data_IF_662561973041
#
_entry.id   IF_662561973041
#
_cell.length_a   1.000
_cell.length_b   1.000
_cell.length_c   1.000
_cell.angle_alpha   90.00
_cell.angle_beta   90.00
_cell.angle_gamma   90.00
#
_symmetry.space_group_name_H-M   'P 1'
#
loop_
_entity.id
_entity.type
_entity.pdbx_description
1 polymer ?
#
# COMPACT_ATOMS: atom_id res chain seq x y z
N UNK A 1 13.63 7.30 -25.85
CA UNK A 1 13.05 7.59 -26.99
C UNK A 1 12.09 6.42 -27.13
N UNK A 2 10.24 6.88 -27.54
CA UNK A 2 9.43 6.05 -27.62
C UNK A 2 9.87 5.47 -29.05
N UNK A 3 9.62 4.06 -29.45
CA UNK A 3 10.02 3.47 -30.30
C UNK A 3 8.72 3.18 -31.20
N UNK A 4 9.11 4.05 -32.70
CA UNK A 4 7.80 4.09 -33.00
C UNK A 4 7.98 2.89 -33.92
N UNK A 5 8.36 1.53 -33.23
CA UNK A 5 7.95 0.56 -34.38
C UNK A 5 6.25 0.07 -34.64
N UNK A 6 5.71 0.37 -33.70
CA UNK A 6 4.26 0.33 -34.41
C UNK A 6 3.68 0.57 -35.59
N UNK A 7 4.16 2.03 -35.89
CA UNK A 7 3.65 3.04 -36.92
C UNK A 7 4.96 3.02 -38.21
N UNK A 8 5.77 2.13 -38.08
CA UNK A 8 7.28 1.68 -39.05
C UNK A 8 6.36 0.96 -39.82
N UNK A 9 5.57 0.19 -39.64
CA UNK A 9 5.24 -0.72 -40.14
C UNK A 9 4.06 -0.18 -41.15
N UNK A 10 3.44 0.93 -40.82
CA UNK A 10 2.90 1.61 -42.01
C UNK A 10 3.41 2.69 -43.00
N UNK A 11 4.31 2.92 -43.11
CA UNK A 11 5.18 3.76 -43.37
C UNK A 11 5.64 3.14 -45.77
N UNK A 12 4.97 3.89 -46.29
CA UNK A 12 5.50 3.28 -47.63
C UNK A 12 6.56 3.56 -47.91
N UNK A 13 6.98 3.00 -49.21
CA UNK A 13 8.53 2.67 -49.37
C UNK A 13 8.45 3.74 -50.62
N UNK A 14 7.76 4.96 -51.41
CA UNK A 14 7.87 5.91 -51.46
C UNK A 14 6.55 6.85 -51.81
N UNK A 15 6.66 7.93 -51.90
CA UNK A 15 5.36 9.30 -51.76
C UNK A 15 4.69 8.69 -53.30
N UNK A 16 4.91 8.25 -54.05
CA UNK A 16 3.99 7.68 -55.14
C UNK A 16 3.36 6.71 -55.01
N UNK A 17 3.59 5.77 -54.06
CA UNK A 17 2.42 4.85 -53.63
C UNK A 17 1.29 4.84 -53.39
N UNK A 18 0.33 4.05 -54.21
CA UNK A 18 -0.88 4.22 -54.00
C UNK A 18 -1.00 3.49 -52.82
N UNK A 19 -1.46 3.59 -51.13
CA UNK A 19 -1.64 3.06 -50.05
C UNK A 19 -2.86 1.90 -50.67
N UNK A 20 -2.81 0.53 -49.92
CA UNK A 20 -3.72 -0.78 -49.91
C UNK A 20 -4.72 -0.25 -49.51
N UNK A 21 -6.31 -0.61 -50.23
CA UNK A 21 -7.44 -0.46 -49.53
C UNK A 21 -7.89 -0.37 -47.82
N UNK A 22 -7.09 -1.84 -47.64
CA UNK A 22 -7.30 -2.05 -46.29
C UNK A 22 -6.60 -1.65 -45.38
N UNK A 23 -5.65 -0.31 -45.62
CA UNK A 23 -4.33 0.21 -44.79
C UNK A 23 -5.09 1.02 -43.97
N UNK A 24 -5.11 0.11 -42.51
CA UNK A 24 -5.66 1.19 -41.65
C UNK A 24 -4.85 2.53 -41.31
N UNK A 25 -3.86 2.71 -41.28
CA UNK A 25 -2.60 3.97 -41.39
C UNK A 25 -1.67 3.78 -42.48
N UNK A 26 -1.53 5.47 -42.53
CA UNK A 26 -0.58 5.50 -43.98
C UNK A 26 0.14 6.72 -43.89
N UNK A 27 1.73 5.98 -43.47
CA UNK A 27 2.31 7.30 -43.89
C UNK A 27 3.45 7.39 -44.57
N UNK A 28 3.78 8.28 -45.34
CA UNK A 28 5.00 8.66 -46.74
C UNK A 28 5.57 9.17 -46.01
N UNK A 29 6.99 8.77 -46.79
CA UNK A 29 8.65 9.03 -46.33
C UNK A 29 8.69 10.76 -46.37
N UNK A 30 9.56 11.34 -45.51
CA UNK A 30 9.78 12.52 -45.76
C UNK A 30 11.69 12.25 -46.21
N UNK A 31 11.64 13.40 -47.28
CA UNK A 31 13.16 13.51 -47.19
C UNK A 31 13.94 14.28 -46.20
N UNK A 32 15.32 14.08 -45.90
CA UNK A 32 15.78 14.68 -45.07
C UNK A 32 16.37 16.31 -45.72
N UNK A 33 16.63 17.00 -46.64
CA UNK A 33 15.95 18.14 -47.27
C UNK A 33 15.01 19.15 -47.06
N UNK A 34 13.59 17.87 -46.90
CA UNK A 34 12.23 18.75 -46.80
C UNK A 34 12.57 19.04 -45.28
N UNK A 35 12.83 18.76 -44.31
CA UNK A 35 13.15 18.91 -42.99
C UNK A 35 14.03 19.64 -42.85
N UNK A 36 15.31 19.80 -43.15
CA UNK A 36 16.06 21.13 -42.94
C UNK A 36 15.55 22.06 -44.09
N UNK A 37 14.48 22.63 -44.76
CA UNK A 37 13.92 23.45 -45.72
C UNK A 37 12.63 24.10 -44.70
N UNK A 38 12.36 22.83 -43.78
CA UNK A 38 10.97 23.64 -43.08
C UNK A 38 11.60 24.35 -41.85
N UNK A 39 12.69 23.91 -41.28
CA UNK A 39 13.58 24.38 -40.03
C UNK A 39 13.80 25.60 -40.49
N UNK A 40 15.07 25.74 -41.81
CA UNK A 40 15.31 26.51 -41.72
C UNK A 40 14.44 28.00 -42.62
N UNK A 41 13.09 27.82 -42.89
CA UNK A 41 11.68 28.52 -42.64
C UNK A 41 11.14 29.26 -41.69
N UNK A 42 11.23 28.18 -40.52
CA UNK A 42 10.30 28.37 -38.95
C UNK A 42 11.75 29.13 -38.54
N UNK A 43 13.41 28.89 -38.45
CA UNK A 43 14.00 29.46 -38.07
C UNK A 43 14.88 28.95 -36.51
N UNK A 44 14.14 27.71 -36.37
CA UNK A 44 14.49 26.70 -35.38
C UNK A 44 14.04 25.69 -35.80
N UNK A 45 15.54 24.41 -35.20
CA UNK A 45 15.17 23.00 -35.06
C UNK A 45 13.79 22.28 -34.65
N UNK A 46 13.24 21.47 -35.47
CA UNK A 46 12.10 20.81 -34.82
C UNK A 46 12.46 20.19 -33.70
N UNK A 47 11.70 19.81 -32.61
CA UNK A 47 11.64 18.92 -31.68
C UNK A 47 12.44 17.36 -31.83
N UNK A 48 13.49 16.93 -31.20
CA UNK A 48 14.17 15.84 -31.12
C UNK A 48 12.79 14.59 -31.83
N UNK A 49 12.30 14.87 -30.82
CA UNK A 49 10.66 13.64 -31.30
C UNK A 49 10.39 13.67 -32.40
N UNK A 50 9.90 14.82 -32.80
CA UNK A 50 9.38 15.21 -33.97
C UNK A 50 10.46 14.77 -35.42
N UNK A 51 11.45 15.42 -35.03
CA UNK A 51 12.41 15.24 -36.34
C UNK A 51 13.06 13.61 -36.32
N UNK A 52 12.80 12.77 -35.35
CA UNK A 52 13.01 11.11 -35.62
C UNK A 52 11.77 10.69 -36.18
N UNK A 53 10.53 11.40 -35.74
CA UNK A 53 9.71 10.99 -36.30
C UNK A 53 9.28 10.75 -37.88
N UNK A 54 9.77 12.16 -38.52
CA UNK A 54 9.99 12.53 -39.91
C UNK A 54 10.71 11.23 -40.58
N UNK A 55 11.88 11.25 -39.48
CA UNK A 55 13.22 10.17 -40.53
C UNK A 55 12.78 8.54 -39.91
N UNK A 56 11.98 8.28 -39.57
CA UNK A 56 11.66 6.97 -38.87
C UNK A 56 10.43 6.60 -39.93
N UNK A 57 9.10 7.75 -39.50
CA UNK A 57 8.34 7.03 -40.07
C UNK A 57 7.70 7.87 -41.28
N UNK A 58 7.54 9.33 -41.17
CA UNK A 58 7.12 10.34 -42.31
C UNK A 58 6.57 11.08 -41.64
N UNK A 59 5.33 11.13 -42.79
CA UNK A 59 4.07 12.38 -42.77
C UNK A 59 2.68 11.62 -42.88
N UNK A 60 1.44 11.62 -42.52
CA UNK A 60 0.37 10.64 -43.50
C UNK A 60 -0.94 11.05 -42.02
N UNK A 61 -1.31 9.94 -42.41
CA UNK A 61 -3.05 9.51 -41.70
C UNK A 61 -2.72 8.58 -41.05
N UNK A 62 -3.49 8.86 -39.17
CA UNK A 62 -4.03 7.66 -38.55
C UNK A 62 -5.26 7.23 -39.40
N UNK A 63 -5.87 6.16 -39.49
CA UNK A 63 -7.05 5.47 -39.49
C UNK A 63 -7.41 6.60 -41.04
N UNK A 64 -6.81 5.81 -42.40
CA UNK A 64 -6.75 7.20 -43.65
C UNK A 64 -8.37 6.63 -44.30
N UNK A 65 -9.01 5.58 -43.74
CA UNK A 65 -10.81 5.05 -43.84
C UNK A 65 -11.85 5.29 -43.05
N UNK A 66 -11.48 6.07 -42.00
CA UNK A 66 -12.63 6.18 -41.63
C UNK A 66 -13.70 6.31 -42.18
N UNK A 67 -15.17 5.81 -42.03
CA UNK A 67 -16.10 5.88 -42.93
C UNK A 67 -17.14 7.17 -42.72
N UNK A 68 -16.77 7.32 -41.48
CA UNK A 68 -16.77 8.82 -41.52
C UNK A 68 -16.45 10.15 -42.41
N UNK A 69 -15.48 10.16 -42.81
CA UNK A 69 -14.33 10.95 -43.09
C UNK A 69 -13.41 11.69 -42.80
N UNK A 70 -12.97 11.34 -41.25
CA UNK A 70 -12.72 11.70 -40.21
C UNK A 70 -10.81 11.41 -40.16
N UNK A 71 -10.16 12.38 -40.43
CA UNK A 71 -8.62 11.65 -40.04
C UNK A 71 -7.61 12.28 -39.26
N UNK A 72 -6.93 12.06 -39.19
CA UNK A 72 -5.82 12.50 -37.93
C UNK A 72 -4.68 12.38 -38.69
N UNK A 73 -4.09 13.66 -38.86
CA UNK A 73 -3.30 13.66 -39.80
C UNK A 73 -1.52 14.25 -39.13
N UNK A 74 -0.53 14.17 -39.45
CA UNK A 74 0.73 14.24 -39.29
C UNK A 74 1.34 15.42 -40.27
N UNK A 75 1.33 16.52 -40.11
CA UNK A 75 1.49 17.23 -40.89
C UNK A 75 2.78 17.09 -41.35
N UNK A 76 3.09 17.32 -43.24
CA UNK A 76 4.41 16.91 -43.29
C UNK A 76 5.30 18.21 -42.81
N UNK A 77 6.38 18.53 -43.33
CA UNK A 77 7.08 19.49 -42.69
C UNK A 77 7.02 21.26 -43.14
N UNK A 78 7.14 20.29 -44.38
CA UNK A 78 6.64 22.00 -45.31
C UNK A 78 5.13 22.71 -45.07
N UNK A 79 4.13 21.51 -44.49
CA UNK A 79 2.87 22.29 -43.94
C UNK A 79 2.65 22.78 -42.63
N UNK A 80 3.96 22.23 -41.58
CA UNK A 80 4.15 22.84 -40.56
C UNK A 80 4.70 24.62 -40.76
N UNK A 81 5.68 24.21 -41.59
CA UNK A 81 6.10 25.43 -41.79
C UNK A 81 5.12 26.35 -42.41
N UNK A 82 3.87 26.42 -43.23
CA UNK A 82 3.26 27.21 -43.33
C UNK A 82 2.10 27.49 -42.67
N UNK A 83 1.74 26.49 -41.54
CA UNK A 83 0.63 26.55 -40.68
C UNK A 83 1.19 27.52 -39.04
N UNK A 84 1.96 27.55 -38.99
CA UNK A 84 3.02 27.86 -37.88
C UNK A 84 3.31 29.90 -38.18
N UNK A 85 3.96 29.50 -39.73
CA UNK A 85 4.24 31.22 -40.14
C UNK A 85 3.33 31.82 -40.90
N UNK A 86 1.96 31.41 -40.67
CA UNK A 86 0.75 32.04 -41.30
C UNK A 86 1.15 31.95 -42.97
N UNK A 87 1.54 31.11 -43.09
CA UNK A 87 1.49 31.18 -44.94
C UNK A 87 0.18 31.03 -45.44
N UNK A 88 -0.20 31.12 -46.79
CA UNK A 88 -1.17 30.68 -47.50
C UNK A 88 -1.41 28.96 -47.76
N UNK A 89 -2.28 28.18 -47.12
CA UNK A 89 -3.75 28.80 -46.91
C UNK A 89 -3.80 29.35 -45.43
N UNK A 90 -2.78 29.91 -44.80
CA UNK A 90 -3.08 29.68 -43.11
C UNK A 90 -3.05 31.34 -42.93
N UNK A 91 -2.84 32.05 -43.42
CA UNK A 91 -3.07 33.83 -43.43
C UNK A 91 -4.13 34.59 -42.52
N UNK A 92 -5.19 33.98 -42.92
CA UNK A 92 -6.52 34.58 -42.53
C UNK A 92 -7.37 33.08 -42.04
N UNK A 93 -6.64 32.05 -41.12
CA UNK A 93 -7.56 31.37 -40.49
C UNK A 93 -8.01 32.10 -39.04
N UNK A 94 -9.55 32.01 -38.82
CA UNK A 94 -9.98 32.50 -37.36
C UNK A 94 -9.76 31.25 -36.38
N UNK A 95 -9.55 29.92 -36.74
CA UNK A 95 -9.52 29.11 -36.06
C UNK A 95 -8.21 28.56 -35.37
N UNK A 96 -6.89 29.49 -35.78
CA UNK A 96 -5.81 29.56 -35.30
C UNK A 96 -5.27 30.58 -34.21
N UNK A 97 -6.12 31.82 -34.21
CA UNK A 97 -5.77 32.91 -33.39
C UNK A 97 -5.55 32.33 -31.77
N UNK A 98 -6.46 30.81 -31.77
CA UNK A 98 -6.41 30.05 -30.31
C UNK A 98 -4.86 29.39 -29.58
N UNK A 99 -4.42 29.47 -30.90
CA UNK A 99 -2.81 28.49 -31.06
C UNK A 99 -1.66 29.67 -31.08
N UNK A 100 -2.12 30.96 -30.96
CA UNK A 100 -1.00 32.08 -31.09
C UNK A 100 -0.03 32.18 -29.93
N UNK A 101 0.38 31.10 -29.81
CA UNK A 101 1.23 30.81 -28.64
C UNK A 101 2.89 30.35 -29.09
N UNK A 102 3.81 31.15 -29.20
CA UNK A 102 5.14 30.96 -29.72
C UNK A 102 5.94 30.43 -29.32
N UNK A 103 5.31 29.90 -28.29
CA UNK A 103 6.45 28.68 -27.53
C UNK A 103 5.54 27.05 -27.76
N UNK A 104 4.92 27.42 -28.88
CA UNK A 104 4.39 25.85 -28.97
C UNK A 104 3.95 25.71 -30.25
N UNK A 105 4.23 24.56 -30.76
CA UNK A 105 4.53 23.97 -32.28
C UNK A 105 3.15 22.93 -32.96
N UNK A 106 2.32 23.32 -34.14
CA UNK A 106 1.72 23.17 -34.76
C UNK A 106 1.94 21.87 -35.55
N UNK A 107 2.22 20.57 -34.98
CA UNK A 107 2.22 19.53 -36.24
C UNK A 107 1.54 18.30 -36.19
N UNK A 108 0.18 18.43 -36.11
CA UNK A 108 -1.07 17.75 -36.15
C UNK A 108 -2.36 17.76 -36.24
N UNK A 109 -2.90 17.29 -37.39
CA UNK A 109 -4.21 18.41 -37.10
C UNK A 109 -5.37 17.23 -37.31
N UNK A 110 -6.59 17.56 -36.53
CA UNK A 110 -7.62 16.74 -36.53
C UNK A 110 -8.94 16.87 -37.38
N UNK A 111 -9.13 16.42 -38.46
CA UNK A 111 -10.29 16.85 -39.42
C UNK A 111 -11.01 16.04 -39.34
N UNK A 112 -12.51 16.61 -38.58
CA UNK A 112 -14.14 15.94 -38.24
C UNK A 112 -14.77 16.54 -39.14
N UNK A 113 -15.12 15.68 -40.54
CA UNK A 113 -16.25 16.43 -41.45
C UNK A 113 -18.01 15.94 -40.99
N UNK A 114 -18.13 17.26 -40.60
CA UNK A 114 -19.83 17.63 -40.40
C UNK A 114 -20.60 16.53 -41.82
N UNK A 115 -21.22 16.04 -41.69
CA UNK A 115 -21.75 14.96 -43.12
C UNK A 115 -22.60 15.93 -43.87
N UNK A 116 -21.97 16.47 -44.67
CA UNK A 116 -22.44 17.16 -46.26
C UNK A 116 -22.92 15.88 -47.13
N UNK A 117 -24.35 15.79 -47.24
CA UNK A 117 -24.42 14.70 -48.11
C UNK A 117 -24.84 14.81 -49.30
N UNK A 118 -24.22 13.92 -50.09
CA UNK A 118 -24.60 14.53 -51.66
C UNK A 118 -26.00 13.79 -51.84
N UNK A 119 -26.35 14.43 -52.54
CA UNK A 119 -27.55 13.93 -53.22
C UNK A 119 -27.76 13.71 -54.91
N UNK A 120 -27.97 12.47 -55.25
CA UNK A 120 -28.49 11.71 -56.05
C UNK A 120 -29.74 12.92 -56.84
N UNK A 121 -29.42 13.70 -58.07
CA UNK A 121 -30.39 14.26 -58.37
C UNK A 121 -31.22 13.43 -59.61
N UNK A 122 -32.42 13.70 -59.29
CA UNK A 122 -33.34 12.59 -60.87
C UNK A 122 -34.04 13.83 -61.26
N UNK A 123 -35.20 14.34 -62.18
CA UNK A 123 -35.66 15.60 -62.96
C UNK A 123 -36.84 15.72 -62.18
N UNK A 124 -36.57 17.17 -61.93
CA UNK A 124 -37.94 17.62 -61.56
C UNK A 124 -37.93 19.05 -61.52
N UNK A 125 -38.68 20.20 -61.72
CA UNK A 125 -38.83 21.20 -62.44
C UNK A 125 -37.75 22.51 -61.70
N UNK A 126 -36.24 23.51 -62.48
CA UNK A 126 -35.64 24.26 -61.81
C UNK A 126 -36.69 25.30 -61.39
N UNK A 127 -36.92 25.99 -60.02
CA UNK A 127 -37.13 27.63 -59.94
C UNK A 127 -36.01 28.08 -59.83
N UNK A 128 -36.14 29.26 -61.07
CA UNK A 128 -34.59 30.09 -60.88
C UNK A 128 -34.99 31.21 -59.91
N UNK A 129 -34.19 31.37 -59.02
CA UNK A 129 -33.76 32.80 -58.03
C UNK A 129 -32.59 33.41 -58.88
N UNK A 130 -33.07 35.02 -58.53
CA UNK A 130 -32.14 35.96 -59.62
C UNK A 130 -30.67 35.69 -58.88
N UNK A 131 -29.69 36.01 -59.58
CA UNK A 131 -28.49 36.74 -59.12
C UNK A 131 -28.42 38.06 -58.81
N UNK A 132 -28.17 38.09 -57.61
CA UNK A 132 -28.15 39.62 -56.74
C UNK A 132 -27.39 39.46 -55.84
N UNK A 133 -26.59 40.40 -55.08
CA UNK A 133 -25.49 39.83 -54.29
C UNK A 133 -26.00 40.09 -52.61
N UNK A 134 -25.72 39.15 -51.93
CA UNK A 134 -25.49 39.36 -50.34
C UNK A 134 -26.47 39.02 -49.89
N UNK A 135 -26.71 38.32 -48.65
CA UNK A 135 -27.24 37.89 -47.84
C UNK A 135 -28.57 36.49 -48.15
N UNK A 136 -28.43 35.74 -48.73
CA UNK A 136 -29.15 34.44 -47.94
C UNK A 136 -28.62 33.91 -46.53
N UNK A 137 -29.65 34.48 -45.93
CA UNK A 137 -29.23 33.48 -44.56
C UNK A 137 -30.12 32.07 -44.47
N UNK A 138 -29.32 31.09 -44.59
CA UNK A 138 -29.98 29.95 -44.41
C UNK A 138 -31.22 29.74 -43.68
N UNK A 139 -32.79 29.44 -43.36
CA UNK A 139 -33.50 29.30 -42.86
C UNK A 139 -33.07 28.33 -41.83
N UNK A 140 -33.74 28.82 -40.26
CA UNK A 140 -33.60 28.57 -38.93
C UNK A 140 -33.37 27.10 -38.70
N UNK A 141 -32.35 26.47 -38.31
CA UNK A 141 -31.51 24.99 -37.74
C UNK A 141 -32.99 24.69 -37.35
N UNK A 142 -33.54 23.43 -38.05
CA UNK A 142 -34.57 22.52 -37.43
C UNK A 142 -33.80 22.49 -35.89
N UNK A 143 -34.78 22.23 -34.85
CA UNK A 143 -34.58 21.72 -33.21
C UNK A 143 -33.61 21.14 -33.16
N UNK A 144 -32.43 21.27 -32.83
CA UNK A 144 -31.31 20.21 -32.41
C UNK A 144 -32.06 19.51 -31.24
N UNK A 145 -31.38 18.01 -31.13
CA UNK A 145 -32.40 17.01 -30.23
C UNK A 145 -32.35 17.39 -29.07
N UNK A 146 -32.46 18.53 -28.63
CA UNK A 146 -32.04 19.09 -27.03
C UNK A 146 -33.71 17.88 -25.91
N UNK A 147 -33.00 17.52 -25.11
CA UNK A 147 -33.20 16.68 -24.40
C UNK A 147 -33.88 18.01 -23.04
N UNK A 148 -35.04 18.47 -23.57
CA UNK A 148 -35.71 19.10 -22.53
C UNK A 148 -35.91 18.38 -21.32
N UNK A 149 -35.16 18.94 -19.96
CA UNK A 149 -35.06 18.35 -19.11
C UNK A 149 -36.38 19.11 -18.43
N UNK A 150 -37.87 18.48 -18.54
CA UNK A 150 -38.63 18.64 -17.54
C UNK A 150 -38.00 18.41 -16.29
N UNK A 151 -38.44 19.16 -14.88
CA UNK A 151 -38.11 19.17 -13.83
C UNK A 151 -38.72 17.31 -13.16
N UNK A 152 -37.71 16.52 -12.13
CA UNK A 152 -38.43 15.68 -11.67
C UNK A 152 -39.43 14.56 -11.75
N UNK A 153 -39.53 14.02 -12.72
CA UNK A 153 -40.71 12.99 -12.76
C UNK A 153 -39.85 11.68 -13.04
N UNK A 154 -40.55 10.67 -12.62
CA UNK A 154 -39.79 9.02 -12.57
C UNK A 154 -40.23 8.70 -13.98
N UNK A 155 -39.12 8.82 -14.41
CA UNK A 155 -39.21 7.37 -15.81
C UNK A 155 -38.09 7.18 -15.86
N UNK A 156 -36.89 5.62 -16.54
CA UNK A 156 -36.38 5.05 -15.88
C UNK A 156 -34.70 5.43 -17.20
N UNK A 157 -34.21 6.14 -17.20
CA UNK A 157 -33.09 6.75 -17.97
C UNK A 157 -31.79 7.51 -17.84
N UNK A 158 -31.70 6.60 -16.58
CA UNK A 158 -29.84 6.79 -16.41
C UNK A 158 -29.50 5.71 -16.38
N UNK A 159 -28.60 5.92 -17.84
CA UNK A 159 -28.13 4.63 -18.41
C UNK A 159 -26.80 3.98 -17.69
N UNK A 160 -26.54 3.32 -16.76
CA UNK A 160 -25.21 2.51 -16.31
C UNK A 160 -24.25 2.82 -17.20
N UNK A 161 -22.89 3.41 -17.67
CA UNK A 161 -22.05 2.96 -18.60
C UNK A 161 -20.78 2.49 -17.84
N UNK A 162 -20.49 1.67 -18.97
CA UNK A 162 -19.10 0.42 -18.50
C UNK A 162 -18.08 1.31 -19.35
N UNK A 163 -16.91 1.51 -18.22
CA UNK A 163 -15.49 1.63 -18.94
C UNK A 163 -15.06 0.79 -19.80
N UNK A 164 -13.95 0.92 -20.74
CA UNK A 164 -13.08 -0.06 -21.51
C UNK A 164 -11.66 0.74 -21.73
N UNK A 165 -10.45 0.19 -21.46
CA UNK A 165 -9.19 0.72 -21.75
C UNK A 165 -8.58 1.76 -21.07
N UNK A 166 -7.13 1.95 -21.08
CA UNK A 166 -5.97 2.47 -19.48
C UNK A 166 -5.91 3.48 -19.93
N UNK A 167 -5.77 4.35 -18.65
CA UNK A 167 -4.75 5.82 -18.68
C UNK A 167 -3.70 6.59 -19.44
N UNK A 168 -3.84 7.65 -19.63
CA UNK A 168 -2.58 8.68 -19.79
C UNK A 168 -2.77 9.70 -18.87
N UNK A 169 -1.58 10.02 -18.23
CA UNK A 169 -2.05 11.43 -17.75
C UNK A 169 -1.77 12.59 -18.47
N UNK A 170 -2.87 13.49 -18.09
CA UNK A 170 -3.47 14.86 -18.85
C UNK A 170 -4.64 14.77 -20.02
N UNK A 171 -4.92 13.69 -20.32
CA UNK A 171 -6.63 13.20 -20.89
C UNK A 171 -7.28 12.44 -20.33
N UNK A 172 -8.94 12.61 -20.77
CA UNK A 172 -9.96 12.05 -20.50
C UNK A 172 -9.93 10.18 -20.30
N UNK A 173 -11.21 10.28 -19.69
CA UNK A 173 -11.71 8.78 -19.85
C UNK A 173 -12.54 8.21 -20.92
N UNK A 174 -12.56 6.81 -22.13
CA UNK A 174 -13.20 6.69 -22.85
C UNK A 174 -14.74 5.76 -21.97
N UNK A 175 -15.62 5.92 -22.71
CA UNK A 175 -17.06 5.27 -21.68
C UNK A 175 -17.90 4.46 -23.15
N UNK A 176 -17.68 3.26 -22.74
CA UNK A 176 -18.80 2.33 -23.52
C UNK A 176 -20.28 2.55 -23.28
N UNK A 177 -21.02 2.85 -24.63
CA UNK A 177 -22.50 2.79 -24.48
C UNK A 177 -23.13 1.23 -24.33
N UNK A 178 -24.28 1.17 -23.79
CA UNK A 178 -24.74 -0.36 -23.67
C UNK A 178 -25.82 -0.16 -25.18
N UNK A 179 -25.15 -1.18 -25.66
CA UNK A 179 -25.06 -1.66 -27.37
C UNK A 179 -24.94 -3.32 -27.20
N UNK A 180 -25.98 -3.57 -27.52
CA UNK A 180 -25.67 -5.50 -27.80
C UNK A 180 -24.80 -5.63 -27.85
N UNK A 181 -23.63 -4.88 -28.60
CA UNK A 181 -22.36 -5.94 -28.81
C UNK A 181 -21.42 -4.06 -28.04
N UNK A 182 -20.85 -4.68 -27.02
CA UNK A 182 -19.99 -3.87 -26.29
C UNK A 182 -18.37 -3.19 -26.83
N UNK A 183 -18.02 -4.17 -27.66
CA UNK A 183 -16.95 -4.05 -28.35
C UNK A 183 -16.81 -3.01 -29.46
N UNK A 184 -17.99 -2.44 -29.91
CA UNK A 184 -18.45 -1.45 -30.71
C UNK A 184 -18.14 -0.23 -31.00
N UNK A 185 -19.02 0.40 -29.24
CA UNK A 185 -19.67 1.58 -29.00
C UNK A 185 -18.69 2.54 -27.69
N UNK A 186 -17.45 2.46 -28.28
CA UNK A 186 -16.45 3.36 -27.52
C UNK A 186 -16.63 4.80 -27.85
N UNK A 187 -16.96 5.76 -27.06
CA UNK A 187 -17.26 7.24 -26.74
C UNK A 187 -15.64 8.02 -27.18
N UNK A 188 -15.45 9.19 -27.12
CA UNK A 188 -14.34 9.80 -27.38
C UNK A 188 -13.84 9.98 -25.63
N UNK A 189 -12.99 10.83 -25.54
CA UNK A 189 -12.37 11.01 -24.04
C UNK A 189 -13.49 12.08 -23.56
N UNK A 190 -14.02 11.54 -22.21
CA UNK A 190 -14.52 12.69 -21.57
C UNK A 190 -14.25 13.32 -20.04
N UNK A 191 -14.20 14.23 -19.84
CA UNK A 191 -14.31 15.12 -18.71
C UNK A 191 -14.45 14.33 -17.76
N UNK A 192 -13.98 14.24 -16.38
CA UNK A 192 -14.67 13.80 -14.91
C UNK A 192 -14.30 15.03 -14.30
N UNK A 193 -16.08 14.98 -13.30
CA UNK A 193 -15.87 16.18 -12.41
C UNK A 193 -14.99 15.37 -11.00
N UNK A 194 -14.39 16.12 -10.69
CA UNK A 194 -13.69 15.74 -9.18
C UNK A 194 -14.42 16.71 -8.00
N UNK A 195 -14.46 16.26 -6.83
CA UNK A 195 -14.94 16.91 -6.06
C UNK A 195 -13.90 18.32 -5.12
N UNK A 196 -12.78 18.38 -5.61
CA UNK A 196 -12.30 19.69 -5.57
C UNK A 196 -11.21 19.62 -6.88
N UNK A 197 -10.26 20.58 -7.65
CA UNK A 197 -9.48 20.46 -8.67
C UNK A 197 -9.17 22.09 -8.56
N UNK A 198 -8.20 22.12 -8.80
CA UNK A 198 -7.16 23.01 -8.82
C UNK A 198 -5.40 22.76 -9.25
N UNK A 199 -4.95 24.19 -9.78
CA UNK A 199 -3.62 24.03 -10.24
C UNK A 199 -2.48 23.30 -9.77
N UNK A 200 -2.28 21.74 -10.22
CA UNK A 200 -1.59 20.88 -9.35
C UNK A 200 -2.03 20.19 -8.02
N UNK A 201 -3.27 20.80 -7.77
CA UNK A 201 -3.89 20.05 -6.74
C UNK A 201 -5.38 19.65 -6.72
N UNK A 202 -5.85 18.64 -5.77
CA UNK A 202 -7.52 18.10 -6.28
C UNK A 202 -8.20 16.61 -5.71
N UNK A 203 -8.98 16.28 -5.74
CA UNK A 203 -9.20 14.91 -5.89
C UNK A 203 -9.09 14.23 -6.55
N UNK A 204 -8.58 13.07 -7.15
CA UNK A 204 -8.97 12.40 -8.28
C UNK A 204 -9.24 11.17 -8.13
N UNK A 205 -10.37 11.04 -8.03
CA UNK A 205 -11.11 9.56 -8.15
C UNK A 205 -11.57 9.49 -9.94
N UNK A 206 -10.36 8.38 -10.25
CA UNK A 206 -10.39 7.95 -11.45
C UNK A 206 -11.00 6.89 -11.67
N UNK A 207 -12.18 6.50 -12.43
CA UNK A 207 -13.25 5.50 -12.80
C UNK A 207 -12.71 4.34 -13.46
N UNK A 208 -12.08 3.04 -12.78
CA UNK A 208 -11.85 1.83 -13.06
C UNK A 208 -12.35 0.84 -13.98
N UNK A 209 -12.08 0.21 -15.20
CA UNK A 209 -12.53 -0.40 -16.36
C UNK A 209 -13.67 -1.35 -15.66
N UNK A 210 -14.93 -1.33 -16.13
CA UNK A 210 -16.00 -2.34 -15.80
C UNK A 210 -16.52 -1.37 -14.71
N UNK A 211 -16.15 -0.06 -14.30
CA UNK A 211 -17.15 0.30 -13.17
C UNK A 211 -18.61 1.36 -13.88
N UNK A 212 -19.09 1.68 -12.87
CA UNK A 212 -20.60 2.18 -13.30
C UNK A 212 -20.37 3.92 -13.13
N UNK A 213 -20.42 4.55 -14.54
CA UNK A 213 -20.34 6.45 -14.08
C UNK A 213 -21.51 6.86 -13.88
N UNK A 214 -22.10 8.12 -14.24
CA UNK A 214 -23.26 9.22 -13.94
C UNK A 214 -22.42 9.62 -15.22
N UNK A 215 -22.95 10.15 -16.58
CA UNK A 215 -22.78 11.40 -17.02
C UNK A 215 -23.75 12.00 -17.72
N UNK A 216 -23.64 13.27 -17.66
CA UNK A 216 -24.65 14.85 -17.93
C UNK A 216 -23.92 14.96 -19.49
N UNK A 217 -24.83 15.37 -20.28
CA UNK A 217 -24.63 16.43 -21.37
C UNK A 217 -24.63 17.56 -21.53
N UNK A 218 -23.59 18.53 -21.77
CA UNK A 218 -23.45 19.74 -21.71
C UNK A 218 -23.96 20.86 -22.22
N UNK A 219 -24.52 21.49 -22.14
CA UNK A 219 -25.88 22.15 -22.67
C UNK A 219 -27.10 21.68 -23.29
N UNK A 220 -27.23 20.06 -22.63
CA UNK A 220 -28.10 19.14 -22.94
C UNK A 220 -28.11 18.75 -24.37
N UNK A 221 -26.51 18.65 -24.81
CA UNK A 221 -26.17 18.73 -26.38
C UNK A 221 -25.62 16.73 -26.21
N UNK A 222 -25.86 16.08 -26.90
CA UNK A 222 -25.39 14.37 -26.83
C UNK A 222 -23.59 14.51 -27.33
N UNK A 223 -23.13 15.61 -27.95
CA UNK A 223 -22.29 15.78 -28.36
C UNK A 223 -20.87 16.25 -27.33
N UNK A 224 -21.32 16.77 -26.08
CA UNK A 224 -21.00 17.32 -25.11
C UNK A 224 -21.09 16.34 -24.27
N UNK A 225 -20.37 14.93 -24.00
CA UNK A 225 -20.81 14.42 -22.32
C UNK A 225 -19.64 14.81 -21.50
N UNK A 226 -20.08 14.49 -20.17
CA UNK A 226 -19.07 14.85 -19.23
C UNK A 226 -19.89 13.84 -17.82
N UNK A 227 -18.68 13.39 -17.51
CA UNK A 227 -18.84 12.41 -16.13
C UNK A 227 -19.24 13.16 -15.16
N UNK A 228 -20.38 13.32 -14.50
CA UNK A 228 -20.74 13.42 -13.29
C UNK A 228 -20.31 12.80 -11.98
N UNK A 229 -20.85 11.77 -12.11
CA UNK A 229 -20.13 11.40 -11.00
C UNK A 229 -20.00 9.32 -11.09
N UNK A 230 -19.78 8.91 -10.00
CA UNK A 230 -19.50 7.50 -9.79
C UNK A 230 -20.20 7.08 -9.31
N UNK A 231 -21.48 5.60 -9.74
CA UNK A 231 -21.88 4.99 -9.33
C UNK A 231 -21.41 3.92 -8.25
N UNK A 232 -21.94 3.18 -7.09
CA UNK A 232 -21.08 2.28 -6.63
C UNK A 232 -21.63 0.86 -6.93
N UNK A 233 -20.51 -0.07 -6.86
CA UNK A 233 -20.94 -1.58 -7.44
C UNK A 233 -20.46 -2.35 -6.10
N UNK A 234 -20.72 -2.88 -6.21
CA UNK A 234 -20.19 -4.47 -5.04
C UNK A 234 -18.66 -4.35 -5.75
N UNK A 235 -17.68 -4.51 -4.65
CA UNK A 235 -16.45 -5.35 -4.46
C UNK A 235 -14.82 -3.74 -4.70
N UNK A 236 -15.27 -2.89 -4.70
CA UNK A 236 -14.09 -1.70 -5.22
C UNK A 236 -13.95 -1.09 -4.66
N UNK A 237 -14.83 -0.70 -3.84
CA UNK A 237 -15.15 0.75 -2.80
C UNK A 237 -13.81 1.08 -2.00
N UNK A 238 -13.33 1.89 -1.61
CA UNK A 238 -13.14 2.68 -0.74
C UNK A 238 -13.98 3.31 0.18
N UNK A 239 -14.78 2.87 1.09
CA UNK A 239 -15.96 2.78 1.76
C UNK A 239 -15.30 4.17 2.90
N UNK A 240 -15.60 5.34 3.11
CA UNK A 240 -16.02 6.33 4.04
C UNK A 240 -16.94 6.33 4.45
N UNK A 241 -17.25 5.93 6.11
CA UNK A 241 -18.64 5.48 6.29
C UNK A 241 -18.35 6.88 8.09
N UNK A 242 -20.01 7.51 7.92
CA UNK A 242 -19.72 8.28 9.41
C UNK A 242 -21.11 7.53 10.16
N UNK A 243 -20.80 7.34 11.23
CA UNK A 243 -21.61 7.00 12.18
C UNK A 243 -22.81 7.88 13.12
N UNK A 244 -22.40 8.88 12.47
CA UNK A 244 -23.59 9.79 13.33
C UNK A 244 -23.34 10.21 14.11
N UNK A 245 -22.11 9.60 15.00
CA UNK A 245 -21.58 9.95 16.04
C UNK A 245 -19.89 11.07 16.19
N UNK A 246 -20.04 11.37 14.47
CA UNK A 246 -18.76 11.58 14.12
C UNK A 246 -17.40 10.77 14.18
N UNK A 247 -17.65 9.47 13.97
CA UNK A 247 -16.54 8.36 13.98
C UNK A 247 -16.63 8.44 12.28
N UNK A 248 -15.13 8.30 11.52
CA UNK A 248 -14.91 8.14 10.38
C UNK A 248 -14.25 6.95 10.28
N UNK A 249 -14.78 5.85 9.72
CA UNK A 249 -14.55 4.93 9.05
C UNK A 249 -13.67 4.72 7.34
N UNK A 250 -12.24 4.51 7.39
CA UNK A 250 -11.66 4.09 5.73
C UNK A 250 -11.89 2.55 5.66
N UNK A 251 -13.09 2.07 4.31
CA UNK A 251 -12.50 1.00 4.92
C UNK A 251 -12.23 0.60 3.26
N UNK A 252 -11.22 -0.49 2.87
CA UNK A 252 -10.82 -0.91 1.49
C UNK A 252 -10.52 -2.25 1.25
N UNK A 253 -11.12 -3.02 0.38
CA UNK A 253 -10.73 -4.69 -0.06
C UNK A 253 -9.89 -4.22 -0.78
N UNK A 254 -9.59 -3.94 -1.13
CA UNK A 254 -7.50 -4.40 -2.10
C UNK A 254 -6.58 -3.27 -1.10
N UNK A 255 -5.53 -3.72 -1.22
CA UNK A 255 -4.54 -2.98 -0.75
C UNK A 255 -4.56 -1.06 -0.71
N UNK A 256 -3.66 -0.98 0.66
CA UNK A 256 -3.82 1.04 0.69
C UNK A 256 -2.48 1.15 1.23
N UNK A 257 -1.97 2.11 0.14
CA UNK A 257 -0.48 2.51 -0.05
C UNK A 257 -0.64 4.21 0.11
N UNK A 258 0.18 4.73 0.87
CA UNK A 258 0.28 6.22 1.37
C UNK A 258 1.83 6.54 0.98
N UNK A 259 1.87 7.41 0.14
CA UNK A 259 3.07 7.85 -0.02
C UNK A 259 3.27 9.73 -0.22
N UNK A 260 4.72 9.92 0.44
CA UNK A 260 4.74 11.06 0.63
C UNK A 260 5.58 11.44 1.06
N UNK A 261 6.86 12.41 0.56
CA UNK A 261 8.03 12.81 1.32
C UNK A 261 7.50 12.38 3.06
N UNK A 262 6.44 12.74 3.53
CA UNK A 262 6.80 13.11 4.64
C UNK A 262 5.19 12.42 5.54
N UNK A 263 4.93 12.01 6.23
CA UNK A 263 3.86 10.96 6.58
C UNK A 263 3.92 11.50 8.10
N UNK A 264 2.94 11.79 8.82
CA UNK A 264 2.60 12.39 10.34
C UNK A 264 1.57 11.68 10.65
N UNK A 265 1.38 11.16 11.85
CA UNK A 265 0.28 10.31 12.33
C UNK A 265 0.11 11.15 13.87
N UNK A 266 -1.05 12.03 13.58
CA UNK A 266 -1.06 12.37 15.61
C UNK A 266 -2.72 12.48 15.75
N UNK A 267 -2.35 12.40 17.18
CA UNK A 267 -3.98 11.85 17.55
C UNK A 267 -4.37 13.64 18.92
N UNK A 268 -5.13 14.15 18.82
CA UNK A 268 -5.79 14.81 19.76
C UNK A 268 -5.47 14.87 21.32
N UNK A 269 -5.61 15.65 22.24
CA UNK A 269 -5.08 15.53 23.79
C UNK A 269 -5.86 14.57 24.97
N UNK A 270 -6.65 13.98 24.10
CA UNK A 270 -6.79 12.09 24.65
C UNK A 270 -6.42 10.99 23.58
N UNK A 271 -5.40 11.48 22.73
CA UNK A 271 -4.84 10.84 21.14
C UNK A 271 -4.49 9.15 21.85
N UNK A 272 -5.42 8.83 21.11
CA UNK A 272 -4.42 6.94 21.11
C UNK A 272 -4.64 6.60 19.39
N UNK A 273 -3.32 5.73 19.50
CA UNK A 273 -3.07 5.17 18.06
C UNK A 273 -3.26 3.91 17.93
N UNK A 274 -4.37 2.64 17.62
CA UNK A 274 -4.42 1.64 18.09
C UNK A 274 -3.93 1.06 16.56
N UNK A 275 -2.96 -0.19 16.61
CA UNK A 275 -2.66 -1.39 15.58
C UNK A 275 -3.21 -2.38 15.32
N UNK A 276 -3.79 -2.65 14.94
CA UNK A 276 -4.16 -4.22 15.04
C UNK A 276 -4.67 -5.22 13.79
N UNK A 277 -3.54 -6.10 13.67
CA UNK A 277 -3.23 -6.68 12.65
C UNK A 277 -2.69 -8.62 13.11
N UNK A 278 -3.22 -9.61 12.10
CA UNK A 278 -2.48 -10.72 12.29
C UNK A 278 -1.03 -10.52 11.92
N UNK A 279 -0.50 -9.64 11.79
CA UNK A 279 0.65 -9.50 11.17
C UNK A 279 1.14 -7.64 11.33
N UNK A 280 1.97 -7.37 11.64
CA UNK A 280 2.60 -6.02 11.55
C UNK A 280 3.97 -5.74 11.24
N UNK A 281 4.58 -5.38 10.50
CA UNK A 281 6.21 -4.87 9.88
C UNK A 281 6.39 -3.41 9.79
N UNK A 282 7.87 -3.17 10.82
CA UNK A 282 8.00 -2.28 10.64
C UNK A 282 9.43 -2.05 9.87
N UNK A 283 9.74 -1.42 8.93
CA UNK A 283 11.22 -1.43 8.23
C UNK A 283 11.24 0.21 7.92
N UNK A 284 12.56 0.55 8.49
CA UNK A 284 13.37 1.81 8.64
C UNK A 284 14.72 1.36 7.86
N UNK A 285 15.04 2.06 6.87
CA UNK A 285 16.78 1.71 5.88
C UNK A 285 17.82 2.53 6.89
N UNK A 286 17.65 3.78 8.04
CA UNK A 286 18.66 4.32 8.66
C UNK A 286 18.03 4.35 10.03
N UNK A 287 16.83 4.86 10.33
CA UNK A 287 16.74 4.80 11.95
C UNK A 287 15.03 4.56 12.12
N UNK A 288 15.02 3.97 13.08
CA UNK A 288 13.57 3.66 14.31
C UNK A 288 14.15 4.53 15.33
N UNK A 289 12.91 5.14 15.82
CA UNK A 289 13.08 5.57 17.26
C UNK A 289 11.45 5.29 17.56
N UNK A 290 11.84 4.88 18.87
CA UNK A 290 10.34 5.04 19.92
C UNK A 290 10.67 5.42 21.25
N UNK A 291 9.80 6.44 21.41
CA UNK A 291 10.11 7.29 22.38
C UNK A 291 9.03 7.45 23.55
N UNK A 292 9.11 7.09 24.70
CA UNK A 292 7.78 7.08 25.80
C UNK A 292 8.52 8.26 27.10
N UNK A 293 7.42 8.86 27.43
CA UNK A 293 7.48 9.67 28.95
C UNK A 293 7.39 9.02 29.54
N UNK A 294 6.63 8.25 29.75
CA UNK A 294 5.95 7.21 31.21
C UNK A 294 7.02 5.67 30.97
N UNK A 295 5.71 5.15 29.92
CA UNK A 295 6.32 3.41 30.05
C UNK A 295 6.27 3.22 28.41
N UNK A 296 7.14 2.08 28.29
CA UNK A 296 7.14 1.22 27.14
C UNK A 296 7.16 -0.24 27.22
N UNK A 297 6.07 -1.00 26.62
CA UNK A 297 6.19 -2.22 27.21
C UNK A 297 5.93 -3.08 25.89
N UNK A 298 6.37 -4.51 25.70
CA UNK A 298 6.44 -5.51 24.81
C UNK A 298 6.40 -6.46 25.81
N UNK A 299 4.75 -7.55 25.21
CA UNK A 299 4.75 -8.79 25.74
C UNK A 299 4.26 -10.03 24.86
N UNK A 300 5.52 -11.23 24.75
CA UNK A 300 5.12 -11.89 23.91
C UNK A 300 5.78 -13.35 24.37
N UNK A 301 5.21 -14.51 23.66
CA UNK A 301 5.73 -15.55 23.82
C UNK A 301 7.27 -15.82 23.59
N UNK A 302 7.58 -15.49 22.74
CA UNK A 302 9.13 -15.16 22.65
C UNK A 302 9.63 -14.06 21.82
N UNK A 303 10.88 -13.30 22.13
CA UNK A 303 10.88 -12.16 21.52
C UNK A 303 12.94 -12.55 21.07
N UNK A 304 12.98 -12.00 19.66
CA UNK A 304 14.38 -11.89 19.71
C UNK A 304 15.04 -10.40 19.34
N UNK A 305 15.94 -9.89 19.79
CA UNK A 305 16.72 -8.56 19.65
C UNK A 305 17.95 -9.21 18.91
N UNK A 306 18.22 -8.23 17.87
CA UNK A 306 19.78 -8.35 17.34
C UNK A 306 20.45 -7.61 17.12
N UNK A 307 21.42 -7.23 17.18
CA UNK A 307 22.44 -6.10 17.76
C UNK A 307 23.58 -6.11 16.07
N UNK A 308 24.17 -6.53 15.52
CA UNK A 308 25.46 -6.39 14.48
C UNK A 308 27.00 -6.12 15.14
N UNK A 309 26.00 -4.95 15.77
CA UNK A 309 28.09 -3.81 16.17
C UNK A 309 27.47 -3.85 18.24
N UNK A 310 26.65 -3.60 18.09
CA UNK A 310 26.31 -3.47 19.54
C UNK A 310 24.62 -2.98 20.04
N UNK A 311 24.29 -4.05 21.36
CA UNK A 311 23.66 -3.65 22.07
C UNK A 311 23.71 -2.79 23.22
N UNK A 312 22.80 -1.68 23.84
CA UNK A 312 23.08 -1.08 25.04
C UNK A 312 21.73 -0.69 25.55
N UNK A 313 21.70 -1.09 26.72
CA UNK A 313 20.22 -1.20 28.12
C UNK A 313 20.93 0.02 29.15
N UNK A 314 20.28 0.73 28.93
CA UNK A 314 20.95 1.53 30.06
C UNK A 314 19.62 2.12 30.54
N UNK A 315 19.83 2.02 32.29
CA UNK A 315 18.65 2.52 33.34
C UNK A 315 19.05 3.40 34.33
N UNK A 316 18.66 5.14 34.85
CA UNK A 316 19.79 5.49 35.55
C UNK A 316 19.69 4.57 37.15
N UNK A 317 18.39 4.41 37.33
CA UNK A 317 18.55 3.47 38.74
C UNK A 317 18.38 2.13 38.49
N UNK A 318 18.37 1.36 37.38
CA UNK A 318 18.06 -0.17 37.73
C UNK A 318 17.87 -0.63 35.63
N UNK A 319 18.06 -1.52 35.77
CA UNK A 319 18.11 -2.19 34.73
C UNK A 319 18.24 -3.83 34.24
N UNK A 320 17.05 -4.64 34.72
CA UNK A 320 17.19 -6.02 35.19
C UNK A 320 16.85 -7.15 33.31
N UNK A 321 17.68 -7.79 33.42
CA UNK A 321 17.62 -8.71 32.51
C UNK A 321 17.48 -10.09 33.61
N UNK A 322 16.13 -10.77 33.57
CA UNK A 322 16.58 -12.07 34.32
C UNK A 322 15.92 -13.18 33.49
N UNK A 323 16.57 -14.24 33.23
CA UNK A 323 16.26 -15.73 33.01
C UNK A 323 15.90 -16.31 34.44
N UNK A 324 14.44 -16.90 34.31
CA UNK A 324 14.66 -18.10 35.32
C UNK A 324 15.16 -19.23 35.50
N UNK A 325 16.46 -19.16 36.39
CA UNK A 325 17.01 -20.30 36.34
C UNK A 325 16.26 -21.60 37.20
N UNK A 326 16.17 -23.00 36.52
CA UNK A 326 15.47 -23.88 37.51
C UNK A 326 16.42 -24.56 38.50
N UNK A 327 15.82 -24.88 39.94
CA UNK A 327 16.15 -24.90 41.47
C UNK A 327 16.99 -26.50 40.94
N UNK A 328 18.34 -26.30 41.10
CA UNK A 328 18.92 -27.03 41.27
C UNK A 328 18.88 -28.25 42.39
N UNK A 329 19.63 -29.37 42.30
CA UNK A 329 19.22 -31.31 43.23
C UNK A 329 20.89 -31.34 43.48
N UNK A 330 20.46 -32.37 44.25
CA UNK A 330 21.90 -33.48 44.43
C UNK A 330 22.17 -34.46 43.30
N UNK A 331 23.64 -34.16 42.92
CA UNK A 331 23.88 -34.64 41.23
C UNK A 331 24.12 -33.68 40.11
N UNK A 332 22.97 -32.52 40.21
CA UNK A 332 23.57 -31.77 39.58
C UNK A 332 24.77 -31.35 38.84
N UNK A 333 25.20 -31.13 37.85
CA UNK A 333 26.33 -30.00 37.11
C UNK A 333 26.84 -29.06 37.92
N UNK A 334 27.65 -28.64 38.26
CA UNK A 334 28.46 -27.77 38.94
C UNK A 334 29.34 -27.10 38.15
N UNK A 335 30.23 -25.84 38.56
CA UNK A 335 31.37 -25.50 37.66
C UNK A 335 32.04 -26.94 37.79
N UNK A 336 33.11 -26.79 36.62
CA UNK A 336 34.29 -27.52 35.94
C UNK A 336 33.72 -29.33 35.92
N UNK A 337 32.25 -29.24 35.51
CA UNK A 337 31.83 -30.83 35.30
C UNK A 337 31.94 -31.39 36.56
N UNK A 338 31.90 -30.25 38.19
CA UNK A 338 31.67 -31.29 39.07
C UNK A 338 30.10 -31.36 39.36
N UNK A 339 30.14 -31.94 40.47
CA UNK A 339 28.53 -32.59 40.88
C UNK A 339 28.03 -31.82 42.22
N UNK A 340 27.32 -31.57 42.41
CA UNK A 340 26.68 -31.07 43.95
C UNK A 340 26.42 -32.51 44.77
N UNK A 341 26.53 -32.53 45.64
CA UNK A 341 27.24 -34.00 46.61
C UNK A 341 26.15 -33.84 47.63
N UNK A 342 25.70 -32.80 48.23
CA UNK A 342 24.57 -32.79 49.32
C UNK A 342 23.87 -32.03 48.82
N UNK A 343 22.58 -32.42 49.80
CA UNK A 343 21.01 -31.09 49.00
C UNK A 343 20.51 -31.23 50.58
N UNK A 344 19.18 -30.81 50.75
CA UNK A 344 17.98 -30.96 51.68
C UNK A 344 17.83 -32.11 52.33
N UNK A 345 17.75 -32.49 53.38
CA UNK A 345 17.05 -33.67 53.58
C UNK A 345 15.53 -34.02 54.05
N UNK A 346 14.76 -33.30 52.99
CA UNK A 346 13.50 -33.78 53.33
C UNK A 346 13.18 -32.74 52.51
N UNK A 347 13.54 -32.16 51.72
CA UNK A 347 12.98 -31.38 50.23
C UNK A 347 13.40 -31.89 49.03
N UNK A 348 12.83 -32.51 47.69
CA UNK A 348 13.52 -33.08 46.55
C UNK A 348 12.78 -32.08 45.55
N UNK A 349 13.42 -32.28 44.74
CA UNK A 349 13.32 -31.87 43.37
C UNK A 349 13.28 -32.82 42.23
N UNK A 350 11.94 -33.47 41.63
CA UNK A 350 12.59 -34.40 40.74
C UNK A 350 12.78 -35.42 41.42
N UNK A 351 12.39 -35.85 42.39
CA UNK A 351 13.19 -37.15 43.42
C UNK A 351 14.61 -36.81 44.62
N UNK A 352 15.14 -35.90 43.80
CA UNK A 352 16.76 -35.67 44.27
C UNK A 352 16.43 -34.52 45.46
N UNK A 353 17.24 -34.57 46.43
CA UNK A 353 17.73 -33.30 47.44
C UNK A 353 17.78 -32.55 47.20
N UNK A 354 16.68 -31.23 47.08
CA UNK A 354 16.93 -30.02 46.54
C UNK A 354 18.49 -29.50 47.13
N UNK A 355 19.18 -28.87 46.61
CA UNK A 355 20.56 -28.32 46.76
C UNK A 355 20.32 -26.93 47.03
N UNK A 356 20.93 -25.91 48.22
CA UNK A 356 20.78 -24.92 49.12
C UNK A 356 22.54 -24.26 49.28
N UNK A 357 22.16 -23.14 49.09
CA UNK A 357 23.46 -22.01 49.48
C UNK A 357 24.22 -22.83 50.53
N UNK A 358 25.79 -23.44 50.11
CA UNK A 358 26.56 -23.90 51.43
C UNK A 358 26.59 -25.11 51.16
N UNK A 359 25.18 -25.75 50.63
CA UNK A 359 25.56 -27.65 49.76
C UNK A 359 26.79 -27.90 49.44
N UNK A 360 27.33 -29.20 49.34
CA UNK A 360 28.61 -29.59 48.72
C UNK A 360 28.66 -29.87 47.64
N UNK A 361 29.68 -29.36 47.00
CA UNK A 361 30.26 -29.67 45.65
C UNK A 361 31.43 -30.74 45.85
N UNK A 362 31.28 -31.73 44.76
CA UNK A 362 32.78 -31.68 44.44
C UNK A 362 33.10 -31.69 42.92
N UNK A 363 34.21 -31.19 42.40
CA UNK A 363 34.54 -30.43 41.69
C UNK A 363 35.78 -31.74 40.64
N UNK A 364 36.22 -31.85 40.07
CA UNK A 364 37.31 -33.26 39.57
C UNK A 364 38.84 -32.31 39.08
N UNK A 365 39.06 -31.02 39.53
CA UNK A 365 39.97 -29.81 39.39
C UNK A 365 40.51 -29.41 40.53
N UNK A 366 39.42 -29.18 41.57
CA UNK A 366 39.85 -28.65 42.98
C UNK A 366 39.33 -29.35 43.99
N UNK A 367 38.70 -30.78 43.62
CA UNK A 367 38.26 -31.24 45.47
C UNK A 367 36.67 -30.43 45.41
N UNK A 368 36.46 -30.71 46.79
CA UNK A 368 35.90 -30.44 47.51
C UNK A 368 35.83 -29.12 47.02
N UNK A 369 34.01 -28.24 46.95
CA UNK A 369 33.75 -26.84 47.53
C UNK A 369 32.10 -26.67 47.72
N UNK A 370 31.54 -25.79 47.55
CA UNK A 370 30.45 -25.05 48.19
C UNK A 370 29.26 -24.85 47.26
N UNK A 371 27.93 -24.83 46.93
CA UNK A 371 27.04 -23.87 46.02
C UNK A 371 27.21 -22.73 47.11
N UNK A 372 27.76 -21.12 46.50
CA UNK A 372 28.16 -20.38 47.11
C UNK A 372 27.07 -18.91 47.14
N UNK A 373 26.00 -18.90 46.13
CA UNK A 373 24.94 -18.61 45.41
C UNK A 373 23.68 -19.40 45.76
N UNK A 374 22.56 -18.48 46.23
CA UNK A 374 21.24 -19.16 46.03
C UNK A 374 20.28 -18.36 45.81
N UNK A 375 18.88 -18.30 45.71
CA UNK A 375 17.51 -17.18 45.47
C UNK A 375 17.80 -16.09 46.58
N UNK A 376 17.36 -14.95 46.25
CA UNK A 376 17.61 -13.74 47.31
C UNK A 376 15.99 -14.41 48.21
N UNK A 377 15.27 -14.80 47.43
CA UNK A 377 13.61 -15.02 47.71
C UNK A 377 13.34 -16.47 47.98
N UNK A 378 13.33 -17.55 47.50
CA UNK A 378 13.18 -18.82 48.17
C UNK A 378 14.02 -19.36 48.78
N UNK A 379 14.09 -19.96 50.24
CA UNK A 379 14.57 -20.71 50.93
C UNK A 379 13.98 -22.40 50.96
N UNK A 380 14.79 -23.25 51.13
CA UNK A 380 14.57 -24.42 51.57
C UNK A 380 15.75 -24.72 53.14
N UNK A 381 14.56 -25.18 53.51
CA UNK A 381 15.34 -25.31 55.56
C UNK A 381 15.79 -24.18 55.97
N UNK A 382 15.25 -22.80 55.44
CA UNK A 382 16.07 -21.92 56.07
C UNK A 382 17.22 -21.02 55.77
N UNK A 383 18.33 -21.87 54.61
CA UNK A 383 19.01 -21.69 53.34
C UNK A 383 18.64 -21.60 51.86
N UNK A 384 19.23 -20.50 51.44
CA UNK A 384 18.60 -20.36 49.86
C UNK A 384 18.92 -21.02 48.63
N UNK A 385 17.37 -21.39 48.54
CA UNK A 385 17.54 -22.85 47.17
C UNK A 385 18.53 -22.30 46.46
N UNK A 386 19.33 -23.57 45.99
CA UNK A 386 19.93 -23.26 44.87
C UNK A 386 19.86 -23.58 43.35
N UNK A 387 19.94 -22.43 42.44
CA UNK A 387 19.53 -22.44 41.32
C UNK A 387 20.78 -23.47 40.20
N UNK A 388 19.71 -23.94 39.26
CA UNK A 388 21.06 -24.19 38.08
C UNK A 388 22.05 -23.34 37.31
N UNK A 389 22.92 -23.54 37.29
CA UNK A 389 24.14 -22.70 37.17
C UNK A 389 24.47 -21.30 38.18
N UNK A 390 23.77 -21.67 39.55
CA UNK A 390 24.37 -20.47 40.71
C UNK A 390 26.04 -20.35 40.81
N UNK A 391 26.44 -19.47 41.31
CA UNK A 391 28.22 -19.51 41.22
C UNK A 391 28.34 -20.44 42.15
N UNK A 392 29.35 -21.35 42.48
CA UNK A 392 29.77 -22.37 43.21
C UNK A 392 31.40 -21.71 43.73
N UNK A 393 31.76 -21.81 44.98
CA UNK A 393 33.17 -21.74 45.31
C UNK A 393 33.77 -22.92 45.47
N UNK A 394 35.82 -23.16 45.28
CA UNK A 394 36.33 -23.94 45.17
C UNK A 394 36.95 -24.23 47.02
N UNK A 395 37.21 -24.85 47.70
CA UNK A 395 37.99 -24.73 48.41
C UNK A 395 39.66 -25.78 48.52
N UNK A 396 39.97 -24.88 47.84
CA UNK A 396 41.77 -24.86 47.32
C UNK A 396 42.26 -24.26 49.02
N UNK A 397 42.85 -25.28 49.14
CA UNK A 397 44.10 -24.77 50.61
C UNK A 397 44.73 -24.40 50.30
N UNK A 398 44.48 -23.20 50.96
CA UNK A 398 45.65 -21.86 50.51
C UNK A 398 45.21 -20.84 49.70
N UNK A 399 44.53 -20.55 48.90
CA UNK A 399 43.87 -19.50 48.18
C UNK A 399 42.82 -18.97 48.41
N UNK A 400 42.80 -17.88 49.06
CA UNK A 400 41.87 -16.73 48.41
C UNK A 400 40.79 -17.27 47.79
N UNK A 401 39.52 -17.59 47.46
CA UNK A 401 38.56 -17.49 46.91
C UNK A 401 38.49 -16.81 45.75
N UNK A 402 39.37 -16.83 44.39
CA UNK A 402 39.07 -16.10 42.96
C UNK A 402 37.69 -16.71 42.71
N UNK A 403 36.89 -15.65 43.15
CA UNK A 403 35.61 -14.93 42.59
C UNK A 403 36.23 -14.58 40.89
N UNK A 404 35.60 -15.61 40.07
CA UNK A 404 35.22 -15.16 38.65
C UNK A 404 34.35 -14.20 39.11
N UNK A 405 34.59 -12.98 38.71
CA UNK A 405 33.84 -11.79 38.59
C UNK A 405 32.16 -12.13 37.37
N UNK A 406 31.50 -12.80 37.72
CA UNK A 406 30.52 -12.54 36.51
C UNK A 406 29.92 -10.78 37.30
N UNK A 407 29.67 -10.15 35.73
CA UNK A 407 29.53 -8.75 36.24
C UNK A 407 27.74 -9.05 36.67
N UNK A 408 27.41 -8.72 38.05
CA UNK A 408 26.36 -8.30 38.95
C UNK A 408 26.94 -7.23 40.03
N UNK A 409 26.64 -6.39 39.86
CA UNK A 409 26.69 -5.58 41.07
C UNK A 409 26.22 -6.10 42.62
N UNK A 410 26.68 -5.26 42.99
CA UNK A 410 26.18 -5.58 44.86
C UNK A 410 25.14 -6.11 44.92
N UNK A 411 24.97 -6.89 46.08
CA UNK A 411 23.44 -7.25 46.16
C UNK A 411 22.65 -6.15 47.12
N UNK A 412 21.44 -6.21 46.65
CA UNK A 412 20.79 -4.91 47.83
C UNK A 412 20.98 -5.23 49.15
N UNK A 413 20.77 -4.53 50.13
CA UNK A 413 21.00 -4.49 51.96
C UNK A 413 19.75 -5.13 51.78
N UNK A 414 19.81 -6.55 52.45
CA UNK A 414 18.33 -7.55 52.83
C UNK A 414 17.83 -6.72 54.21
N UNK A 415 16.89 -6.05 53.90
CA UNK A 415 15.51 -5.56 54.85
C UNK A 415 15.33 -6.67 55.96
N UNK A 416 15.33 -6.85 56.91
CA UNK A 416 14.91 -7.80 58.03
C UNK A 416 14.30 -8.70 57.55
N UNK A 417 14.05 -10.07 57.32
CA UNK A 417 12.78 -10.76 57.40
C UNK A 417 12.05 -10.75 58.85
N UNK A 418 10.55 -10.48 58.72
CA UNK A 418 9.47 -10.82 59.11
C UNK A 418 9.15 -12.15 59.60
N UNK A 419 8.94 -12.41 61.16
CA UNK A 419 9.33 -14.23 61.42
C UNK A 419 7.68 -14.44 61.04
N UNK A 420 7.88 -15.68 60.05
CA UNK A 420 6.89 -16.29 59.64
C UNK A 420 5.78 -17.17 60.46
N UNK A 421 4.87 -17.03 60.49
CA UNK A 421 3.56 -17.80 61.68
C UNK A 421 3.84 -19.09 60.95
N UNK A 422 4.28 -19.70 62.54
CA UNK A 422 4.22 -21.32 62.47
C UNK A 422 2.39 -22.13 62.09
N UNK A 423 2.32 -22.91 61.09
CA UNK A 423 0.88 -24.06 61.08
C UNK A 423 1.05 -24.04 59.50
N UNK A 424 1.23 -23.21 58.18
CA UNK A 424 1.20 -23.87 57.05
C UNK A 424 1.38 -25.00 56.57
N UNK A 425 0.29 -26.02 56.21
CA UNK A 425 0.58 -27.77 55.38
C UNK A 425 1.62 -27.24 54.45
N UNK A 426 1.90 -28.34 53.73
CA UNK A 426 3.05 -28.52 53.09
C UNK A 426 2.39 -27.85 51.21
N UNK A 427 2.75 -27.34 50.79
CA UNK A 427 2.65 -26.32 49.52
C UNK A 427 2.99 -27.86 48.34
N UNK A 428 2.50 -28.46 47.45
CA UNK A 428 2.73 -29.45 46.74
C UNK A 428 2.43 -28.49 45.57
N UNK A 429 3.72 -28.26 45.17
CA UNK A 429 3.76 -27.18 43.71
C UNK A 429 3.97 -28.49 42.23
N UNK A 430 2.57 -28.62 42.07
CA UNK A 430 3.24 -29.45 41.05
C UNK A 430 3.69 -28.79 39.51
N UNK A 431 4.84 -28.93 39.19
CA UNK A 431 5.30 -28.49 38.22
C UNK A 431 5.03 -30.18 36.84
N UNK A 432 4.04 -29.60 36.15
CA UNK A 432 3.92 -30.26 34.29
C UNK A 432 4.65 -31.74 34.07
N UNK A 433 3.87 -32.67 34.25
CA UNK A 433 3.66 -33.62 32.95
C UNK A 433 2.38 -34.21 32.72
N UNK A 434 2.46 -33.95 31.23
CA UNK A 434 0.94 -34.51 31.37
C UNK A 434 0.65 -35.95 31.42
N UNK A 435 -0.78 -36.13 31.93
CA UNK A 435 -1.14 -37.49 32.03
C UNK A 435 -1.08 -38.42 31.18
N UNK A 436 -0.09 -39.68 31.56
CA UNK A 436 -0.40 -40.99 30.20
C UNK A 436 -1.71 -41.75 30.96
N UNK A 437 -2.39 -41.90 29.33
CA UNK A 437 -3.12 -42.84 29.84
C UNK A 437 -3.14 -43.75 29.00
N UNK A 438 -3.03 -45.41 29.15
CA UNK A 438 -2.76 -46.51 27.90
C UNK A 438 -1.48 -46.31 27.55
N UNK A 439 0.19 -45.54 28.35
CA UNK A 439 1.55 -46.16 27.81
C UNK A 439 1.77 -44.78 26.70
N UNK A 440 1.00 -44.39 26.22
CA UNK A 440 2.10 -43.61 25.50
C UNK A 440 1.88 -41.94 25.09
N UNK A 441 2.63 -41.10 25.00
CA UNK A 441 2.93 -40.09 25.00
C UNK A 441 2.07 -39.31 23.19
N UNK A 442 1.42 -38.18 23.44
CA UNK A 442 0.70 -37.74 22.32
C UNK A 442 1.94 -36.85 21.15
N UNK A 443 2.08 -37.75 20.43
CA UNK A 443 3.03 -37.13 19.17
C UNK A 443 2.34 -36.39 18.31
N UNK A 444 2.87 -34.69 18.04
CA UNK A 444 2.41 -34.01 17.59
C UNK A 444 2.69 -33.96 15.55
N UNK A 445 1.63 -35.17 15.56
CA UNK A 445 1.28 -34.90 13.82
C UNK A 445 0.08 -36.19 13.63
N UNK A 446 -0.83 -36.19 14.28
CA UNK A 446 -2.29 -36.30 13.64
C UNK A 446 -2.85 -34.84 13.15
N UNK A 447 -3.15 -35.09 11.56
CA UNK A 447 -3.61 -34.24 10.86
C UNK A 447 -5.06 -33.66 10.92
N UNK A 448 -5.29 -33.04 11.67
CA UNK A 448 -6.55 -31.68 11.20
C UNK A 448 -7.80 -32.40 11.37
N UNK A 449 -8.52 -31.19 11.35
CA UNK A 449 -9.16 -29.39 11.49
C UNK A 449 -9.96 -29.41 12.63
N UNK A 450 -9.78 -28.43 13.80
CA UNK A 450 -10.68 -28.09 14.37
C UNK A 450 -10.31 -28.09 15.76
N UNK A 451 -9.24 -27.46 15.81
CA UNK A 451 -8.76 -26.72 17.54
C UNK A 451 -9.93 -25.86 18.46
N UNK A 452 -10.14 -27.09 19.10
CA UNK A 452 -11.07 -26.62 20.63
C UNK A 452 -10.69 -25.28 21.20
N UNK A 453 -12.00 -25.10 21.35
CA UNK A 453 -12.15 -23.34 22.21
C UNK A 453 -11.58 -23.87 23.88
N UNK A 454 -10.79 -22.85 24.14
CA UNK A 454 -10.31 -22.25 25.12
C UNK A 454 -11.69 -22.02 26.13
N UNK A 455 -11.53 -23.01 27.35
CA UNK A 455 -12.56 -22.78 28.72
C UNK A 455 -12.77 -21.79 29.16
N UNK A 456 -13.22 -20.29 29.05
CA UNK A 456 -12.77 -19.51 29.94
C UNK A 456 -13.54 -19.67 31.36
N UNK A 457 -12.65 -19.14 32.29
CA UNK A 457 -12.93 -19.66 33.70
C UNK A 457 -13.11 -17.75 34.61
N UNK A 458 -14.02 -17.56 34.38
CA UNK A 458 -13.61 -15.90 35.44
C UNK A 458 -14.10 -16.38 37.09
N UNK A 459 -13.43 -15.92 37.72
CA UNK A 459 -12.80 -16.14 39.07
C UNK A 459 -13.51 -14.45 39.63
N UNK A 460 -14.97 -14.03 40.18
CA UNK A 460 -15.32 -13.55 40.52
C UNK A 460 -14.98 -12.80 42.07
N UNK A 461 -14.23 -12.29 42.63
CA UNK A 461 -13.81 -12.25 44.19
C UNK A 461 -14.63 -10.77 44.44
N UNK A 462 -15.32 -11.06 45.74
CA UNK A 462 -16.00 -9.66 46.28
C UNK A 462 -15.28 -9.98 47.81
N UNK A 463 -15.60 -9.08 47.96
CA UNK A 463 -14.97 -8.59 50.07
C UNK A 463 -16.74 -8.62 51.00
N UNK A 464 -17.17 -9.39 50.84
CA UNK A 464 -18.33 -9.36 51.91
C UNK A 464 -18.54 -9.01 52.83
N UNK A 465 -17.42 -8.73 54.09
CA UNK A 465 -17.40 -8.09 55.35
C UNK A 465 -16.72 -7.00 55.28
N UNK A 466 -16.57 -6.21 54.11
CA UNK A 466 -15.99 -4.77 53.92
C UNK A 466 -14.90 -4.71 54.68
N UNK A 467 -13.90 -5.50 55.27
CA UNK A 467 -12.93 -4.92 55.78
C UNK A 467 -11.55 -4.32 55.01
N UNK A 468 -12.08 -4.32 53.75
CA UNK A 468 -10.82 -4.09 52.80
C UNK A 468 -10.20 -4.98 51.75
N UNK A 469 -9.83 -5.75 52.47
CA UNK A 469 -9.68 -7.72 52.26
C UNK A 469 -10.77 -8.32 51.19
N UNK A 470 -10.10 -9.08 49.93
CA UNK A 470 -10.64 -9.71 49.16
C UNK A 470 -11.24 -11.50 49.91
N UNK A 471 -12.33 -11.92 50.00
CA UNK A 471 -12.58 -12.83 50.73
C UNK A 471 -11.96 -14.14 49.89
N UNK A 472 -11.06 -14.99 50.20
CA UNK A 472 -10.93 -16.23 49.37
C UNK A 472 -11.86 -17.02 49.17
#
# INVERSE_FOLDING_TARGET
MATFDFLKSYRLNSKDVTPSADSKHVFYPVAIKDIIESESRLGFLFPDELDEFYKEVGYGFLNHRDKRGNFNRFLPPASVADINLRVDPYENDPDLEVYDDPTKLIFFELTSRATGGSCKVAPGPQACAPDDGARGRRPGRAPGGGRHGAGHARAPLLGQRRLDSCWRPGQGRRITEIIDKPVQAESGWLRVTTPYSGDGKGHLFTPEVGSQVLVNYEHGLPEFPVVVGNVFHPGTAVELGFKGDGSITIKSNGPVTVLSPTIALEAGEKGEINLHAKNITIKAEENLKLLSGLKTEASTEEMEIYATQKLSLEGSTTATLTSAQPAAALGDVAAHGGAIVIGSPNVFIGGRPAARQGDSVACPFHGMGVVSRGSATVFINGTPAARLLDTTGCLVAGLVAISIPSVLGPAPAAAPAAPAPAGAPPIEWAGSFAPEKNGKFYEQNDKEPGGVSALHAEGHVTDADKDGTYDT
#
